data_IF_179173313845
#
_entry.id   IF_179173313845
#
_cell.length_a   1.000
_cell.length_b   1.000
_cell.length_c   1.000
_cell.angle_alpha   90.00
_cell.angle_beta   90.00
_cell.angle_gamma   90.00
#
_symmetry.space_group_name_H-M   'P 1'
#
loop_
_entity.id
_entity.type
_entity.pdbx_description
1 polymer ?
#
# COMPACT_ATOMS: atom_id res chain seq x y z
N UNK A 1 8.90 -16.92 -35.22
CA UNK A 1 8.52 -15.98 -34.35
C UNK A 1 10.33 -15.23 -33.95
N UNK A 2 10.37 -14.30 -34.08
CA UNK A 2 11.61 -13.79 -33.72
C UNK A 2 12.04 -13.84 -32.17
N UNK A 3 13.13 -13.48 -31.86
CA UNK A 3 13.48 -13.50 -30.27
C UNK A 3 12.41 -11.99 -29.67
N UNK A 4 12.73 -10.54 -30.82
CA UNK A 4 12.20 -9.37 -30.38
C UNK A 4 10.64 -9.71 -30.30
N UNK A 5 9.79 -10.39 -31.29
CA UNK A 5 8.58 -10.66 -30.74
C UNK A 5 7.85 -12.06 -29.68
N UNK A 6 9.17 -12.42 -29.14
CA UNK A 6 8.84 -13.44 -28.16
C UNK A 6 9.06 -12.29 -26.70
N UNK A 7 9.80 -11.54 -26.77
CA UNK A 7 10.60 -10.62 -25.80
C UNK A 7 9.44 -9.30 -25.82
N UNK A 8 8.57 -9.15 -26.84
CA UNK A 8 7.37 -8.36 -26.90
C UNK A 8 6.00 -9.08 -26.39
N UNK A 9 6.18 -10.12 -26.52
CA UNK A 9 5.12 -11.04 -25.85
C UNK A 9 5.32 -11.32 -24.43
N UNK A 10 6.26 -11.85 -24.29
CA UNK A 10 6.26 -11.79 -22.78
C UNK A 10 6.68 -10.67 -22.02
N UNK A 11 7.15 -8.99 -22.30
CA UNK A 11 6.64 -7.89 -22.19
C UNK A 11 5.12 -7.76 -21.51
N UNK A 12 4.33 -8.18 -22.42
CA UNK A 12 2.67 -8.30 -22.52
C UNK A 12 2.30 -8.98 -21.59
N UNK A 13 2.50 -10.44 -21.20
CA UNK A 13 2.31 -11.16 -20.67
C UNK A 13 2.39 -10.33 -19.48
N UNK A 14 3.63 -10.19 -18.61
CA UNK A 14 3.99 -9.79 -17.82
C UNK A 14 2.87 -8.55 -17.28
N UNK A 15 2.76 -7.33 -17.95
CA UNK A 15 1.85 -6.59 -17.61
C UNK A 15 0.64 -7.31 -17.30
N UNK A 16 -0.29 -8.24 -17.98
CA UNK A 16 -1.42 -8.50 -17.76
C UNK A 16 -1.18 -9.17 -16.47
N UNK A 17 -0.16 -9.99 -16.08
CA UNK A 17 0.43 -10.52 -14.83
C UNK A 17 -0.15 -9.13 -13.53
N UNK A 18 0.46 -7.73 -13.63
CA UNK A 18 0.90 -7.25 -12.66
C UNK A 18 -0.79 -6.89 -12.37
N UNK A 19 -1.34 -6.37 -13.77
CA UNK A 19 -2.97 -6.41 -13.42
C UNK A 19 -3.78 -6.73 -12.91
N UNK A 20 -3.75 -8.61 -12.84
CA UNK A 20 -4.31 -9.45 -12.21
C UNK A 20 -4.08 -9.46 -11.14
N UNK A 21 -2.46 -9.61 -10.58
CA UNK A 21 -2.03 -9.50 -9.15
C UNK A 21 -2.58 -8.47 -8.24
N UNK A 22 -2.82 -7.01 -9.16
CA UNK A 22 -3.24 -5.62 -8.39
C UNK A 22 -5.25 -6.81 -8.07
N UNK A 23 -5.88 -7.13 -8.91
CA UNK A 23 -6.92 -7.40 -9.03
C UNK A 23 -7.56 -8.32 -7.95
N UNK A 24 -6.32 -9.34 -7.57
CA UNK A 24 -6.79 -10.41 -6.95
C UNK A 24 -6.50 -10.00 -5.50
N UNK A 25 -5.22 -8.64 -5.24
CA UNK A 25 -5.32 -8.37 -3.57
C UNK A 25 -6.63 -7.28 -3.31
N UNK A 26 -7.33 -6.97 -4.38
CA UNK A 26 -8.07 -6.09 -4.56
C UNK A 26 -9.88 -7.43 -4.24
N UNK A 27 -9.75 -8.67 -4.52
CA UNK A 27 -10.33 -9.64 -4.36
C UNK A 27 -10.82 -9.67 -3.45
N UNK A 28 -9.08 -10.14 -2.38
CA UNK A 28 -8.81 -10.78 -1.19
C UNK A 28 -10.01 -9.84 -0.27
N UNK A 29 -9.25 -8.41 -0.41
CA UNK A 29 -9.74 -6.98 0.42
C UNK A 29 -10.86 -6.94 0.67
N UNK A 30 -11.93 -6.91 -0.83
CA UNK A 30 -12.95 -7.23 -0.67
C UNK A 30 -14.11 -8.63 0.24
N UNK A 31 -13.47 -9.52 0.11
CA UNK A 31 -14.12 -10.83 0.64
C UNK A 31 -13.51 -10.60 2.02
N UNK A 32 -12.79 -10.31 2.51
CA UNK A 32 -12.18 -10.03 3.97
C UNK A 32 -13.33 -8.68 4.78
N UNK A 33 -13.57 -7.78 4.21
CA UNK A 33 -14.04 -6.63 4.97
C UNK A 33 -15.16 -7.13 5.05
N UNK A 34 -16.14 -7.56 3.57
CA UNK A 34 -17.31 -8.21 3.67
C UNK A 34 -17.45 -9.22 4.80
N UNK A 35 -16.56 -9.93 4.83
CA UNK A 35 -16.85 -11.01 6.12
C UNK A 35 -16.59 -9.85 7.70
N UNK A 36 -15.75 -8.99 7.63
CA UNK A 36 -15.98 -8.17 8.83
C UNK A 36 -17.74 -7.86 8.81
N UNK A 37 -18.23 -6.89 8.07
CA UNK A 37 -19.80 -6.52 7.98
C UNK A 37 -20.45 -7.64 8.49
N UNK A 38 -20.71 -8.76 7.60
CA UNK A 38 -21.06 -10.00 7.67
C UNK A 38 -21.17 -10.61 9.23
N UNK A 39 -19.80 -10.70 9.77
CA UNK A 39 -19.35 -11.11 10.91
C UNK A 39 -20.46 -10.62 12.29
N UNK A 40 -20.25 -8.84 12.46
CA UNK A 40 -20.74 -8.36 12.92
C UNK A 40 -22.38 -8.38 12.89
N UNK A 41 -22.91 -7.86 11.34
CA UNK A 41 -24.14 -8.59 11.10
C UNK A 41 -24.72 -9.89 11.50
N UNK A 42 -24.08 -10.92 11.73
CA UNK A 42 -24.32 -11.86 11.93
C UNK A 42 -23.77 -12.93 13.74
N UNK A 43 -23.93 -11.85 14.03
CA UNK A 43 -22.94 -12.16 15.63
C UNK A 43 -23.95 -12.80 16.63
N UNK A 44 -23.73 -14.09 17.04
CA UNK A 44 -24.56 -14.70 17.99
C UNK A 44 -25.47 -15.78 17.13
N UNK A 45 -25.67 -15.37 15.74
CA UNK A 45 -26.45 -16.03 14.70
C UNK A 45 -26.15 -17.68 14.83
N UNK A 46 -27.14 -17.99 14.88
CA UNK A 46 -27.19 -20.12 15.08
C UNK A 46 -27.77 -20.75 13.24
N UNK A 47 -27.98 -20.16 12.71
CA UNK A 47 -28.06 -20.40 11.05
C UNK A 47 -27.49 -20.93 10.35
N UNK A 48 -27.48 -22.03 10.02
CA UNK A 48 -26.44 -22.55 9.31
C UNK A 48 -25.97 -22.14 8.33
N UNK A 49 -27.07 -21.31 7.31
CA UNK A 49 -26.17 -20.33 6.24
C UNK A 49 -25.27 -19.37 6.33
N UNK A 50 -24.85 -19.05 7.58
CA UNK A 50 -24.42 -18.45 8.25
C UNK A 50 -22.61 -18.68 8.14
N UNK A 51 -22.73 -20.34 8.90
CA UNK A 51 -22.16 -20.82 9.10
C UNK A 51 -21.35 -21.30 7.54
N UNK A 52 -22.03 -21.54 6.70
CA UNK A 52 -21.86 -21.89 5.35
C UNK A 52 -21.49 -20.09 4.56
N UNK A 53 -21.69 -19.35 4.53
CA UNK A 53 -21.38 -18.38 3.95
C UNK A 53 -19.97 -17.63 4.48
N UNK A 54 -19.66 -17.90 6.19
CA UNK A 54 -18.15 -18.01 6.84
C UNK A 54 -17.24 -19.17 5.87
N UNK A 55 -17.58 -20.14 5.38
CA UNK A 55 -16.92 -21.32 4.83
C UNK A 55 -16.48 -20.92 3.73
N UNK A 56 -17.66 -20.35 2.54
CA UNK A 56 -17.24 -20.46 1.41
C UNK A 56 -16.43 -18.77 1.29
N UNK A 57 -16.91 -17.79 2.27
CA UNK A 57 -15.43 -17.06 2.48
C UNK A 57 -14.59 -16.89 2.09
N UNK A 58 -14.01 -17.92 3.73
CA UNK A 58 -12.44 -18.46 3.54
C UNK A 58 -11.79 -19.26 2.74
N UNK A 59 -12.42 -19.87 1.83
CA UNK A 59 -11.97 -20.53 0.90
C UNK A 59 -11.87 -19.24 -0.49
N UNK A 60 -12.51 -18.57 -1.05
CA UNK A 60 -12.75 -17.77 -1.79
C UNK A 60 -11.46 -16.86 -1.33
N UNK A 61 -11.52 -16.04 -0.75
CA UNK A 61 -10.44 -15.70 -0.05
C UNK A 61 -8.81 -16.52 0.23
N UNK A 62 -9.05 -17.91 -0.21
CA UNK A 62 -8.20 -18.67 0.03
C UNK A 62 -7.27 -19.19 -1.22
N UNK A 63 -8.38 -19.23 -2.15
CA UNK A 63 -8.72 -19.37 -3.80
C UNK A 63 -7.96 -18.02 -4.61
N UNK A 64 -7.97 -16.83 -3.69
CA UNK A 64 -7.26 -15.85 -4.28
C UNK A 64 -6.46 -15.13 -3.32
N UNK A 65 -5.46 -15.99 -2.72
CA UNK A 65 -4.61 -15.69 -2.12
C UNK A 65 -3.44 -16.67 -3.04
N UNK A 66 -3.98 -17.84 -3.45
CA UNK A 66 -3.12 -19.24 -4.12
C UNK A 66 -2.58 -18.30 -6.00
N UNK A 67 -4.16 -17.97 -6.11
CA UNK A 67 -4.02 -17.16 -7.63
C UNK A 67 -2.68 -16.24 -7.70
N UNK A 68 -2.78 -14.62 -6.50
CA UNK A 68 -1.77 -13.78 -6.27
C UNK A 68 -0.40 -13.86 -6.40
N UNK A 69 -0.31 -15.15 -5.36
CA UNK A 69 0.72 -16.65 -5.18
C UNK A 69 1.68 -16.58 -6.77
N UNK A 70 0.73 -17.49 -7.28
CA UNK A 70 0.88 -18.10 -8.70
C UNK A 70 1.30 -16.90 -9.74
N UNK A 71 0.73 -15.74 -9.80
CA UNK A 71 0.57 -14.69 -10.33
C UNK A 71 2.25 -13.80 -10.41
N UNK A 72 2.57 -13.71 -9.02
CA UNK A 72 3.57 -13.52 -8.56
C UNK A 72 5.28 -14.61 -9.44
N UNK A 73 5.07 -15.36 -8.67
CA UNK A 73 6.09 -16.91 -9.31
C UNK A 73 5.84 -16.88 -10.81
N UNK A 74 4.90 -16.35 -11.52
CA UNK A 74 4.88 -16.54 -12.99
C UNK A 74 5.68 -14.77 -13.51
N UNK A 75 5.36 -14.05 -12.88
CA UNK A 75 6.50 -12.83 -13.32
C UNK A 75 8.08 -13.02 -12.71
N UNK A 76 8.20 -13.56 -11.78
CA UNK A 76 9.44 -13.66 -11.31
C UNK A 76 10.01 -14.42 -12.46
N UNK A 77 9.68 -15.64 -13.05
CA UNK A 77 10.09 -16.65 -13.86
C UNK A 77 10.27 -15.32 -15.30
N UNK A 78 9.68 -14.56 -15.40
CA UNK A 78 9.34 -13.52 -16.86
C UNK A 78 10.80 -13.08 -16.46
N UNK A 79 10.68 -12.44 -15.69
CA UNK A 79 12.14 -11.39 -15.38
C UNK A 79 13.23 -12.04 -15.31
N UNK A 80 13.40 -13.09 -14.87
CA UNK A 80 14.55 -14.07 -15.41
C UNK A 80 15.12 -14.21 -16.09
N UNK A 81 13.71 -14.94 -17.11
CA UNK A 81 14.16 -14.88 -18.49
C UNK A 81 14.48 -13.65 -19.51
N UNK A 82 14.01 -12.87 -19.00
CA UNK A 82 13.91 -11.14 -19.67
C UNK A 82 15.21 -10.76 -19.63
N UNK A 83 15.60 -10.87 -18.36
CA UNK A 83 17.39 -10.70 -18.08
C UNK A 83 18.55 -11.38 -18.75
N UNK A 84 18.08 -12.71 -18.14
CA UNK A 84 19.17 -13.84 -18.16
C UNK A 84 19.45 -13.80 -20.16
N UNK A 85 18.38 -13.36 -21.35
CA UNK A 85 18.47 -13.75 -22.57
C UNK A 85 18.57 -12.08 -23.20
N UNK A 86 18.18 -11.05 -22.82
CA UNK A 86 17.90 -10.19 -23.37
C UNK A 86 19.70 -9.22 -22.94
N UNK A 87 20.44 -9.44 -21.88
CA UNK A 87 21.20 -8.93 -21.39
C UNK A 87 21.00 -7.14 -20.66
N UNK A 88 19.79 -7.26 -20.66
CA UNK A 88 19.44 -5.74 -19.81
C UNK A 88 18.33 -6.21 -19.64
N UNK A 89 17.84 -5.22 -18.70
CA UNK A 89 16.34 -5.49 -17.82
C UNK A 89 15.44 -5.30 -18.90
N UNK A 90 13.75 -5.24 -18.39
CA UNK A 90 12.79 -4.70 -19.26
C UNK A 90 13.04 -3.12 -20.01
N UNK A 91 13.65 -2.39 -19.44
CA UNK A 91 14.31 -0.95 -19.92
C UNK A 91 15.58 -1.23 -20.12
N UNK A 92 15.48 -1.09 -21.90
CA UNK A 92 16.65 -1.00 -22.95
C UNK A 92 17.65 0.58 -22.53
N UNK A 93 18.62 0.80 -21.57
CA UNK A 93 19.43 1.63 -21.36
C UNK A 93 20.87 1.45 -21.45
N UNK A 94 21.65 1.99 -22.26
CA UNK A 94 23.24 1.53 -22.05
C UNK A 94 23.62 2.51 -21.42
N UNK A 95 25.16 1.90 -20.79
CA UNK A 95 26.01 2.73 -19.48
C UNK A 95 27.26 3.45 -20.06
N UNK A 96 27.19 4.60 -20.01
CA UNK A 96 28.46 5.94 -19.23
C UNK A 96 28.00 6.48 -18.55
N UNK A 97 29.38 6.78 -17.51
CA UNK A 97 30.50 6.01 -17.40
C UNK A 97 31.40 7.32 -17.10
N UNK A 98 31.28 8.74 -16.11
CA UNK A 98 32.86 8.93 -15.85
C UNK A 98 32.79 9.77 -14.50
N UNK A 99 33.63 9.45 -13.26
CA UNK A 99 34.39 10.09 -12.40
C UNK A 99 34.68 11.49 -11.99
N UNK A 100 35.00 11.40 -10.89
CA UNK A 100 35.78 12.45 -10.51
C UNK A 100 35.05 14.19 -10.19
N UNK A 101 35.18 15.04 -8.85
CA UNK A 101 35.04 16.37 -9.15
C UNK A 101 34.99 16.48 -7.51
N UNK A 102 35.86 16.43 -6.69
CA UNK A 102 36.51 17.34 -5.37
C UNK A 102 36.24 18.30 -4.62
N UNK A 103 36.01 17.89 -3.40
CA UNK A 103 35.56 19.55 -2.80
C UNK A 103 36.55 20.31 -2.61
N UNK A 104 36.65 21.07 -0.82
CA UNK A 104 36.97 20.90 0.49
C UNK A 104 35.87 21.78 0.94
N UNK A 105 35.97 21.44 2.75
CA UNK A 105 36.35 22.57 3.79
C UNK A 105 35.50 24.21 3.71
N UNK A 106 34.92 24.17 5.12
CA UNK A 106 34.75 24.37 6.36
C UNK A 106 32.99 24.72 6.53
N UNK A 107 33.04 25.09 8.15
CA UNK A 107 33.27 25.35 9.45
C UNK A 107 32.19 24.77 10.61
N UNK A 108 32.47 25.35 11.76
CA UNK A 108 31.90 24.86 12.92
C UNK A 108 30.99 26.10 13.53
N UNK A 109 29.95 26.42 14.74
CA UNK A 109 29.44 25.26 15.66
C UNK A 109 28.22 25.60 15.98
N UNK A 110 27.91 24.92 16.53
CA UNK A 110 25.94 24.54 16.92
C UNK A 110 25.25 24.66 18.05
N UNK A 111 24.53 25.76 18.20
CA UNK A 111 23.74 26.09 19.58
C UNK A 111 22.04 26.25 19.47
N UNK A 112 21.64 25.80 20.73
CA UNK A 112 19.64 25.75 20.60
C UNK A 112 19.49 26.30 21.48
N UNK A 113 18.07 26.93 22.11
CA UNK A 113 16.53 26.05 21.56
C UNK A 113 15.27 26.83 21.59
N UNK A 114 14.56 26.30 20.93
CA UNK A 114 13.11 26.50 21.06
C UNK A 114 12.34 27.61 20.07
N UNK A 115 11.07 27.63 20.46
CA UNK A 115 10.04 28.58 19.54
C UNK A 115 9.45 27.39 18.11
N UNK A 116 8.56 27.82 18.21
CA UNK A 116 7.21 26.78 17.11
C UNK A 116 7.48 28.39 16.09
N UNK A 117 7.06 28.44 15.05
CA UNK A 117 6.82 28.96 14.04
C UNK A 117 6.76 28.39 12.26
N UNK A 118 6.14 27.24 11.93
CA UNK A 118 6.37 26.82 10.95
C UNK A 118 5.66 27.79 9.70
N UNK A 119 6.50 28.32 8.72
CA UNK A 119 6.36 29.42 7.99
C UNK A 119 5.71 28.34 6.30
N UNK A 120 4.61 29.03 5.57
CA UNK A 120 3.84 28.12 4.44
C UNK A 120 4.55 28.36 3.19
N UNK A 121 5.74 27.79 2.86
CA UNK A 121 5.80 28.57 1.67
C UNK A 121 6.93 27.53 1.20
N UNK A 122 8.03 27.36 1.45
CA UNK A 122 9.50 26.48 1.21
C UNK A 122 9.38 25.29 0.83
N UNK A 123 8.97 24.27 1.84
CA UNK A 123 8.58 22.93 1.88
C UNK A 123 7.91 21.96 0.74
N UNK A 124 7.50 22.97 -0.41
CA UNK A 124 6.29 22.19 -1.53
C UNK A 124 7.03 22.20 -2.65
N UNK A 125 8.63 22.74 -2.25
CA UNK A 125 9.28 22.35 -4.00
C UNK A 125 10.21 21.02 -3.73
N UNK A 126 10.75 20.94 -3.00
CA UNK A 126 11.86 20.05 -2.52
C UNK A 126 10.59 18.89 -2.11
N UNK A 127 9.70 18.70 -1.42
CA UNK A 127 8.70 17.69 -1.62
C UNK A 127 8.19 16.98 -2.81
N UNK A 128 7.70 17.90 -4.03
CA UNK A 128 7.61 17.79 -5.41
C UNK A 128 8.56 16.40 -5.98
N UNK A 129 9.54 17.47 -5.55
CA UNK A 129 10.65 16.63 -6.20
C UNK A 129 11.10 15.59 -5.50
N UNK A 130 11.06 15.04 -3.91
CA UNK A 130 10.69 13.91 -3.46
C UNK A 130 9.95 13.01 -4.13
N UNK A 131 8.87 13.43 -4.24
CA UNK A 131 8.03 12.79 -4.54
C UNK A 131 8.00 12.43 -6.07
N UNK A 132 8.51 12.92 -7.03
CA UNK A 132 9.01 12.50 -8.31
C UNK A 132 9.73 11.48 -8.25
N UNK A 133 11.47 12.29 -7.85
CA UNK A 133 12.16 10.67 -7.06
C UNK A 133 11.72 9.48 -6.88
N UNK A 134 10.77 9.38 -5.66
CA UNK A 134 9.84 7.99 -5.04
C UNK A 134 9.33 7.32 -6.09
N UNK A 135 8.24 8.38 -7.26
CA UNK A 135 7.80 7.41 -7.88
C UNK A 135 8.76 6.94 -9.09
N UNK A 136 9.77 7.69 -9.41
CA UNK A 136 10.91 7.28 -10.11
C UNK A 136 11.65 5.75 -9.65
N UNK A 137 11.47 5.88 -8.33
CA UNK A 137 12.34 4.70 -8.09
C UNK A 137 11.45 3.59 -7.82
N UNK A 138 9.93 3.50 -7.43
CA UNK A 138 8.58 2.83 -8.16
C UNK A 138 9.43 1.98 -9.23
N UNK A 139 9.19 2.73 -10.29
CA UNK A 139 9.23 2.70 -11.92
C UNK A 139 10.57 1.38 -11.88
N UNK A 140 11.35 2.39 -11.73
CA UNK A 140 12.69 1.44 -11.79
C UNK A 140 12.94 0.04 -11.07
N UNK A 141 12.32 -0.08 -10.02
CA UNK A 141 12.14 -1.24 -9.40
C UNK A 141 10.89 -2.38 -10.03
N UNK A 142 10.58 -1.83 -11.49
CA UNK A 142 9.52 -2.22 -11.69
C UNK A 142 7.76 -2.24 -11.39
N UNK A 143 7.53 -1.80 -9.99
CA UNK A 143 6.80 -1.38 -9.79
C UNK A 143 5.47 -0.60 -10.61
N UNK A 144 4.56 -1.37 -11.24
CA UNK A 144 3.36 -0.36 -11.91
C UNK A 144 2.85 0.59 -10.43
N UNK A 145 3.03 1.64 -10.80
CA UNK A 145 2.73 2.91 -10.20
C UNK A 145 2.26 3.72 -11.72
N UNK A 146 1.16 4.30 -11.15
CA UNK A 146 0.38 5.58 -12.41
C UNK A 146 0.28 7.09 -11.62
N UNK A 147 1.76 7.97 -12.18
CA UNK A 147 1.99 9.20 -11.59
C UNK A 147 1.54 9.89 -11.84
N UNK A 148 0.12 10.14 -12.71
CA UNK A 148 -1.03 11.37 -12.75
C UNK A 148 -1.81 10.76 -12.24
N UNK A 149 -2.33 9.21 -11.04
CA UNK A 149 -3.18 8.64 -10.42
C UNK A 149 -2.68 8.95 -8.70
N UNK A 150 -1.33 8.88 -8.65
CA UNK A 150 -0.58 9.22 -7.02
C UNK A 150 -1.38 10.60 -6.50
N UNK A 151 -2.03 10.48 -5.65
CA UNK A 151 -2.40 11.52 -4.89
C UNK A 151 -1.80 11.83 -3.55
N UNK A 152 -1.12 11.05 -3.33
CA UNK A 152 0.13 11.48 -2.38
C UNK A 152 0.91 9.79 -2.10
N UNK A 153 1.85 10.23 -1.99
CA UNK A 153 3.33 9.36 -1.67
C UNK A 153 4.53 9.78 -0.43
N UNK A 154 4.86 8.73 -0.23
CA UNK A 154 5.66 8.67 1.26
C UNK A 154 6.50 8.11 1.88
N UNK A 155 7.94 8.05 2.08
CA UNK A 155 8.74 6.99 2.48
C UNK A 155 8.85 7.09 3.90
N UNK A 156 8.09 6.16 4.19
CA UNK A 156 8.09 5.55 5.91
C UNK A 156 9.57 5.67 6.59
N UNK A 157 10.09 5.34 7.82
CA UNK A 157 10.57 5.32 8.70
C UNK A 157 11.97 4.19 8.39
N UNK A 158 11.20 3.09 7.89
CA UNK A 158 11.58 1.53 7.74
C UNK A 158 12.12 1.58 6.47
N UNK A 159 12.18 2.76 5.67
CA UNK A 159 12.60 2.94 4.47
C UNK A 159 12.10 2.68 3.30
N UNK A 160 10.79 2.23 3.50
CA UNK A 160 9.90 1.43 2.13
C UNK A 160 8.91 3.00 2.04
N UNK A 161 8.68 3.13 0.50
CA UNK A 161 7.92 4.07 -0.13
C UNK A 161 6.40 3.48 -0.23
N UNK A 162 5.54 4.26 0.34
CA UNK A 162 3.68 4.67 -0.09
C UNK A 162 3.39 4.88 -0.76
N UNK A 163 2.09 5.21 -1.13
CA UNK A 163 1.56 5.62 -2.09
C UNK A 163 0.23 5.02 -1.94
N UNK A 164 -0.62 6.22 -2.57
CA UNK A 164 -2.34 6.15 -2.89
C UNK A 164 -2.51 6.90 -3.89
N UNK A 165 -3.23 6.10 -4.75
CA UNK A 165 -3.90 6.33 -6.03
C UNK A 165 -5.53 6.87 -6.27
N UNK A 166 -6.53 8.01 -6.66
CA UNK A 166 -6.98 8.61 -6.83
C UNK A 166 -7.79 7.72 -8.00
N UNK A 167 -7.76 7.19 -8.54
CA UNK A 167 -8.59 6.69 -9.77
C UNK A 167 -8.49 5.19 -9.52
N UNK A 168 -8.97 4.51 -8.47
CA UNK A 168 -9.05 3.40 -7.97
C UNK A 168 -9.71 3.31 -7.45
N UNK A 169 -11.34 3.23 -7.97
CA UNK A 169 -12.28 2.14 -6.95
C UNK A 169 -12.34 0.94 -6.38
N UNK A 170 -11.37 -0.11 -6.70
CA UNK A 170 -10.85 -1.09 -6.43
C UNK A 170 -10.07 -0.80 -5.60
N UNK A 171 -8.92 -0.28 -5.14
CA UNK A 171 -7.93 -0.62 -3.79
C UNK A 171 -6.74 0.63 -4.06
N UNK A 172 -8.03 1.80 -3.89
CA UNK A 172 -7.06 3.51 -3.77
C UNK A 172 -7.98 4.51 -3.21
N UNK A 173 -7.56 5.76 -3.13
CA UNK A 173 -8.18 6.65 -2.49
C UNK A 173 -9.77 6.31 -2.90
N UNK A 174 -9.86 6.44 -4.29
CA UNK A 174 -11.76 6.27 -4.60
C UNK A 174 -12.07 5.18 -3.70
N UNK A 175 -11.73 4.17 -3.36
CA UNK A 175 -11.86 3.04 -2.50
C UNK A 175 -12.18 3.55 -0.97
N UNK A 176 -10.89 3.75 -0.41
CA UNK A 176 -10.69 4.20 1.01
C UNK A 176 -12.03 5.68 1.15
N UNK A 177 -11.86 6.45 0.16
CA UNK A 177 -13.24 7.55 0.25
C UNK A 177 -14.43 6.86 -0.60
N UNK A 178 -14.78 5.85 -0.17
CA UNK A 178 -16.71 5.22 -0.45
C UNK A 178 -17.23 6.22 0.62
N UNK A 179 -18.77 6.76 0.04
CA UNK A 179 -19.46 7.16 1.19
C UNK A 179 -19.77 6.51 2.00
N UNK A 180 -20.04 4.88 1.71
CA UNK A 180 -20.46 3.95 3.15
C UNK A 180 -19.21 3.89 4.31
N UNK A 181 -18.04 3.60 3.99
CA UNK A 181 -16.76 3.69 4.52
C UNK A 181 -16.72 5.13 5.36
N UNK A 182 -16.62 5.96 4.35
CA UNK A 182 -16.01 7.62 5.07
C UNK A 182 -17.42 7.61 6.24
N UNK A 183 -18.67 7.05 6.30
CA UNK A 183 -19.46 6.77 7.15
C UNK A 183 -18.80 6.39 8.71
N UNK A 184 -17.86 5.08 8.00
CA UNK A 184 -17.60 4.43 9.67
C UNK A 184 -16.74 5.46 9.87
N UNK A 185 -15.61 5.99 9.13
CA UNK A 185 -14.78 7.32 9.90
C UNK A 185 -15.80 8.27 10.56
N UNK A 186 -16.65 8.88 9.71
CA UNK A 186 -17.49 9.72 10.58
C UNK A 186 -17.80 9.17 12.13
N UNK A 187 -18.19 7.75 11.92
CA UNK A 187 -18.85 7.96 13.26
C UNK A 187 -17.61 7.40 14.52
N UNK A 188 -16.78 7.45 14.00
CA UNK A 188 -15.47 7.33 15.34
C UNK A 188 -15.14 9.18 15.17
N UNK A 189 -15.45 10.05 14.61
CA UNK A 189 -15.30 11.47 14.66
C UNK A 189 -13.66 11.77 13.60
N UNK A 190 -13.78 10.80 12.44
CA UNK A 190 -12.62 11.33 11.22
C UNK A 190 -13.65 11.66 10.25
N UNK A 191 -13.84 12.81 9.71
CA UNK A 191 -14.33 13.76 8.74
C UNK A 191 -13.72 13.07 7.43
N UNK A 192 -14.18 13.17 5.89
CA UNK A 192 -14.14 12.32 4.86
C UNK A 192 -12.37 13.14 4.27
N UNK A 193 -12.05 13.98 4.58
CA UNK A 193 -10.81 15.06 4.00
C UNK A 193 -9.56 14.81 5.27
N UNK A 194 -9.82 13.94 6.83
CA UNK A 194 -8.77 13.79 7.20
C UNK A 194 -8.41 12.22 7.35
N UNK A 195 -9.37 11.29 7.02
CA UNK A 195 -8.75 10.07 6.48
C UNK A 195 -7.71 9.66 5.80
N UNK A 196 -7.01 10.37 4.52
CA UNK A 196 -6.09 10.19 4.13
C UNK A 196 -4.88 10.55 5.02
N UNK A 197 -4.81 11.88 5.67
CA UNK A 197 -4.32 12.28 6.43
C UNK A 197 -3.61 11.41 7.60
N UNK A 198 -4.58 10.98 8.17
CA UNK A 198 -4.68 9.65 9.36
C UNK A 198 -4.10 8.64 8.88
N UNK A 199 -4.14 7.75 7.38
CA UNK A 199 -3.83 6.59 7.13
C UNK A 199 -2.23 6.87 7.11
N UNK A 200 -1.93 8.00 6.18
CA UNK A 200 -0.54 8.02 6.24
C UNK A 200 0.28 8.47 7.85
N UNK A 201 -0.07 9.52 8.87
CA UNK A 201 0.31 9.43 10.34
C UNK A 201 0.60 8.44 10.75
N UNK A 202 -0.50 7.33 10.78
CA UNK A 202 -0.58 6.03 11.16
C UNK A 202 0.53 4.78 10.55
N UNK A 203 0.74 5.09 9.22
CA UNK A 203 2.09 4.32 8.45
C UNK A 203 3.48 5.16 8.93
N UNK A 204 3.03 6.56 8.91
CA UNK A 204 4.72 7.12 9.48
C UNK A 204 4.81 7.36 10.79
N UNK A 205 4.43 6.88 11.65
CA UNK A 205 4.73 7.15 13.15
C UNK A 205 3.33 6.24 13.83
N UNK A 206 2.42 5.56 13.42
CA UNK A 206 1.17 4.75 14.32
C UNK A 206 2.33 3.34 14.73
N UNK A 207 1.91 3.24 16.08
CA UNK A 207 2.41 1.41 16.59
C UNK A 207 1.53 0.45 16.47
N UNK A 208 1.91 -0.33 15.46
CA UNK A 208 0.97 -2.02 15.53
C UNK A 208 0.41 -2.32 17.02
N UNK A 209 -0.57 -2.19 17.28
CA UNK A 209 -1.74 -2.47 18.57
C UNK A 209 -2.19 -4.06 18.35
N UNK A 210 -1.84 -4.53 16.88
CA UNK A 210 -2.44 -5.96 16.37
C UNK A 210 -3.53 -6.26 15.30
N UNK A 211 -4.07 -7.13 15.24
CA UNK A 211 -4.21 -7.28 13.56
C UNK A 211 -6.04 -7.42 13.69
N UNK A 212 -6.62 -7.32 12.49
CA UNK A 212 -8.06 -7.00 11.90
C UNK A 212 -8.58 -8.46 10.96
N UNK A 213 -9.44 -9.09 10.61
CA UNK A 213 -9.24 -9.78 9.74
C UNK A 213 -8.59 -11.08 10.19
N UNK A 214 -7.83 -11.47 8.67
CA UNK A 214 -7.23 -12.84 9.00
C UNK A 214 -5.39 -12.60 9.15
N UNK A 215 -5.05 -10.93 8.48
CA UNK A 215 -3.72 -10.64 9.03
C UNK A 215 -3.24 -9.18 8.88
N UNK A 216 -4.62 -8.19 8.61
CA UNK A 216 -4.11 -6.63 8.35
C UNK A 216 -3.99 -5.88 9.93
N UNK A 217 -2.55 -5.61 9.26
CA UNK A 217 -2.02 -4.68 10.92
C UNK A 217 -3.12 -3.24 11.22
N UNK A 218 -3.37 -3.39 12.26
CA UNK A 218 -4.00 -2.25 12.81
C UNK A 218 -3.11 -1.34 13.82
N UNK A 219 -2.79 -0.13 13.28
CA UNK A 219 -2.15 0.42 13.54
C UNK A 219 -2.78 1.89 14.05
N UNK A 220 -1.96 2.63 15.55
CA UNK A 220 -2.58 3.54 16.97
C UNK A 220 -2.11 4.53 16.94
N UNK A 221 -2.43 5.24 16.90
CA UNK A 221 -1.41 6.96 16.53
C UNK A 221 -2.44 7.75 17.33
N UNK A 222 -1.70 8.85 17.95
CA UNK A 222 -1.78 10.48 18.17
C UNK A 222 -2.30 11.03 16.75
N UNK A 223 -3.56 11.50 16.67
CA UNK A 223 -3.79 12.12 15.69
C UNK A 223 -5.20 12.93 15.91
N UNK A 224 -4.98 14.72 15.54
CA UNK A 224 -5.68 15.36 15.49
C UNK A 224 -6.27 15.66 17.35
N UNK A 225 -5.09 15.65 18.06
CA UNK A 225 -5.27 15.63 19.46
C UNK A 225 -6.17 14.00 20.33
N UNK A 226 -6.10 12.90 19.44
CA UNK A 226 -6.66 11.65 20.09
C UNK A 226 -6.19 10.56 19.86
N UNK A 227 -6.84 9.92 20.15
CA UNK A 227 -6.11 8.30 19.91
C UNK A 227 -6.89 7.52 18.92
N UNK A 228 -6.77 7.07 18.06
CA UNK A 228 -7.32 7.00 16.68
C UNK A 228 -6.37 5.70 16.36
N UNK A 229 -7.35 4.36 16.09
CA UNK A 229 -6.71 3.18 15.74
C UNK A 229 -7.42 3.18 14.34
N UNK A 230 -6.35 2.44 13.17
CA UNK A 230 -6.92 2.13 12.26
C UNK A 230 -6.13 1.09 11.75
N UNK A 231 -7.73 0.10 10.80
CA UNK A 231 -6.42 -0.85 10.07
C UNK A 231 -6.38 -0.38 8.50
N UNK A 232 -5.12 -0.90 8.10
CA UNK A 232 -4.39 -0.56 7.35
C UNK A 232 -3.87 -1.70 5.78
N UNK A 233 -4.24 -1.43 4.88
CA UNK A 233 -3.98 -2.76 4.01
C UNK A 233 -2.87 -1.97 3.10
N UNK A 234 -1.55 -2.44 2.76
CA UNK A 234 -0.73 -2.11 1.88
C UNK A 234 -0.15 -3.17 1.25
N UNK A 235 -0.25 -2.73 -0.46
CA UNK A 235 0.85 -4.21 -0.44
C UNK A 235 2.21 -4.54 -0.18
N UNK A 236 2.66 -5.46 -1.23
CA UNK A 236 4.20 -5.82 -1.32
C UNK A 236 4.84 -4.84 -1.61
N UNK A 237 4.40 -4.20 -2.73
CA UNK A 237 5.04 -3.00 -3.23
C UNK A 237 5.05 -1.41 -2.61
N UNK A 238 3.74 -1.68 -1.85
CA UNK A 238 3.97 -0.22 -1.37
C UNK A 238 2.39 0.72 -1.23
N UNK A 239 1.57 0.15 -2.46
CA UNK A 239 -0.13 0.67 -2.82
C UNK A 239 -0.62 0.52 -1.22
N UNK A 240 -1.63 1.59 -1.28
CA UNK A 240 -2.27 1.27 0.36
C UNK A 240 -3.58 1.17 -0.44
N UNK A 241 -4.18 0.44 -0.52
CA UNK A 241 -5.61 -0.12 -1.66
C UNK A 241 -6.41 -0.03 -0.68
N UNK A 242 -6.53 0.03 1.09
CA UNK A 242 -7.51 0.01 1.79
C UNK A 242 -7.34 0.57 3.36
N UNK A 243 -8.44 1.20 3.92
CA UNK A 243 -8.35 1.54 5.31
C UNK A 243 -9.78 1.25 6.11
N UNK A 244 -9.63 1.07 7.37
CA UNK A 244 -10.92 0.71 7.90
C UNK A 244 -10.72 1.81 9.54
N UNK A 245 -11.55 2.23 9.93
CA UNK A 245 -11.37 2.38 11.23
C UNK A 245 -11.55 1.53 12.65
N UNK A 246 -11.05 1.78 13.54
CA UNK A 246 -11.02 0.65 14.52
C UNK A 246 -11.81 0.98 15.96
N UNK A 247 -12.66 0.45 16.53
CA UNK A 247 -13.22 0.95 17.43
C UNK A 247 -12.05 0.74 18.89
N UNK A 248 -11.55 1.50 19.54
CA UNK A 248 -10.92 1.62 20.62
C UNK A 248 -10.94 0.57 21.89
N UNK A 249 -12.51 0.25 21.89
CA UNK A 249 -12.90 -0.87 22.97
C UNK A 249 -13.20 -2.31 22.12
N UNK A 250 -12.49 -2.26 20.92
CA UNK A 250 -12.68 -3.26 19.70
C UNK A 250 -11.36 -4.53 20.25
N UNK A 251 -11.17 -5.54 20.95
CA UNK A 251 -10.36 -6.58 21.02
C UNK A 251 -10.63 -6.86 19.92
N UNK A 252 -8.61 -6.87 19.56
CA UNK A 252 -7.50 -7.21 18.54
C UNK A 252 -7.19 -8.33 19.00
N UNK A 253 -7.02 -9.32 17.65
CA UNK A 253 -5.68 -10.58 17.84
C UNK A 253 -4.16 -9.86 18.00
N UNK A 254 -3.58 -10.00 19.31
CA UNK A 254 -1.98 -9.55 19.12
C UNK A 254 -1.32 -9.79 18.28
N UNK A 255 -0.92 -11.35 18.09
CA UNK A 255 -0.18 -11.59 16.89
C UNK A 255 -0.30 -12.24 15.64
N UNK A 256 0.29 -11.94 15.14
CA UNK A 256 -0.53 -12.18 13.32
C UNK A 256 -0.77 -13.77 13.41
N UNK A 257 -0.19 -14.63 13.84
CA UNK A 257 -0.80 -16.27 13.70
C UNK A 257 -0.95 -16.84 15.26
N UNK A 258 -1.49 -17.40 15.27
CA UNK A 258 -1.42 -18.42 16.78
C UNK A 258 -0.13 -19.20 16.82
N UNK A 259 1.04 -18.91 17.45
CA UNK A 259 1.73 -19.75 18.38
C UNK A 259 0.38 -20.63 19.48
#
# INVERSE_FOLDING_TARGET
MSVTEVVEQLRRAHALLVVAREAAVVAEFAIGEGGEIFDEGTAGSVWPQVQEMRRLRREAGEDVRLAHAAMVAAQEIIDEYCFAIAGHGVDGAAVFGSVSGSGPSVDEEVPAPAADTRPPGRDTAAQREAEADWIADRERAGVVINPKNVTRIARLPDGRIVWVEGRNKKGGQEHILDDDRVGHFRRVGVPRERVIPLVFAALEGGTVVGYSGKDRPVYEVVFDGEVRRVAITVTRDGLIVGAHPISLKRKLRPRLHRS
#
